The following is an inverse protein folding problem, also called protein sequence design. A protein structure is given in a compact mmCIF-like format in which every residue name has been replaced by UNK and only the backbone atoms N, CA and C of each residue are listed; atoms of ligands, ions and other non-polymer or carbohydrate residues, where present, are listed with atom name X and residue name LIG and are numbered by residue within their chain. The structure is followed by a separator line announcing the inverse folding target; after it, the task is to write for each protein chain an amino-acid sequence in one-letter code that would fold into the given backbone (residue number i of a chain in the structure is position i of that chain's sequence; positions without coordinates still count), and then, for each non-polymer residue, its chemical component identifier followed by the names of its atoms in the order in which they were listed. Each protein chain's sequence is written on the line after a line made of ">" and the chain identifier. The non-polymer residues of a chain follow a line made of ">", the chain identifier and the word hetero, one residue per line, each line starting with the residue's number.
data_IF_781900034851
#
_entry.id   IF_781900034851
#
_cell.length_a   1.000
_cell.length_b   1.000
_cell.length_c   1.000
_cell.angle_alpha   90.00
_cell.angle_beta   90.00
_cell.angle_gamma   90.00
#
_symmetry.space_group_name_H-M   'P 1'
#
loop_
_entity.id
_entity.type
_entity.pdbx_description
1 polymer ?
#
# COMPACT_ATOMS: atom_id res chain seq x y z
N UNK A 1 2.88 -42.63 21.24
CA UNK A 1 3.53 -41.34 21.72
C UNK A 1 3.65 -40.42 20.49
N UNK A 2 2.84 -39.76 20.68
CA UNK A 2 2.82 -38.70 18.98
C UNK A 2 3.42 -38.03 18.65
N UNK A 3 4.94 -37.50 17.90
CA UNK A 3 5.73 -36.92 17.83
C UNK A 3 4.90 -35.03 17.90
N UNK A 4 5.47 -34.56 18.84
CA UNK A 4 5.37 -33.22 17.89
C UNK A 4 6.59 -32.70 17.48
N UNK A 5 5.82 -32.58 16.05
CA UNK A 5 6.85 -31.89 15.34
C UNK A 5 6.38 -30.31 15.64
N UNK A 6 7.75 -29.65 16.73
CA UNK A 6 7.99 -28.44 16.07
C UNK A 6 7.57 -27.80 14.87
N UNK A 7 6.29 -26.89 14.28
CA UNK A 7 6.43 -26.22 13.13
C UNK A 7 7.94 -25.06 13.31
N UNK A 8 8.84 -25.62 12.67
CA UNK A 8 9.72 -24.31 13.05
C UNK A 8 9.42 -23.08 12.25
N UNK A 9 8.99 -22.49 13.10
CA UNK A 9 8.63 -20.87 12.47
C UNK A 9 9.50 -20.27 11.07
N UNK A 10 8.95 -20.90 10.42
CA UNK A 10 9.11 -20.26 8.88
C UNK A 10 9.88 -18.76 8.76
N UNK A 11 11.00 -18.59 8.64
CA UNK A 11 11.78 -17.44 9.06
C UNK A 11 11.13 -16.78 7.45
N UNK A 12 10.42 -15.57 7.36
CA UNK A 12 9.94 -14.96 5.68
C UNK A 12 11.29 -14.53 5.28
N UNK A 13 11.68 -14.55 4.18
CA UNK A 13 12.42 -13.93 3.41
C UNK A 13 12.25 -12.44 2.87
N UNK A 14 13.12 -11.83 2.40
CA UNK A 14 12.74 -10.11 2.13
C UNK A 14 11.49 -10.14 0.99
N UNK A 15 11.59 -10.84 0.28
CA UNK A 15 10.33 -11.31 -0.93
C UNK A 15 8.94 -11.69 -0.24
N UNK A 16 8.92 -12.44 0.84
CA UNK A 16 7.48 -12.77 1.01
C UNK A 16 7.20 -11.69 2.42
N UNK A 17 8.32 -11.49 3.34
CA UNK A 17 7.79 -9.86 4.50
C UNK A 17 7.15 -8.62 2.94
N UNK A 18 8.19 -8.30 2.14
CA UNK A 18 7.65 -7.74 1.05
C UNK A 18 6.32 -7.40 0.58
N UNK A 19 5.68 -8.66 -0.28
CA UNK A 19 4.18 -9.18 -0.51
C UNK A 19 3.47 -8.78 1.25
N UNK A 20 3.41 -9.46 1.96
CA UNK A 20 2.65 -9.48 2.99
C UNK A 20 2.59 -7.94 3.47
N UNK A 21 3.47 -7.42 3.40
CA UNK A 21 3.54 -5.70 3.49
C UNK A 21 2.33 -5.28 2.84
N UNK A 22 2.49 -4.99 1.04
CA UNK A 22 2.04 -4.53 -0.03
C UNK A 22 0.53 -5.23 0.48
N UNK A 23 0.34 -6.24 0.43
CA UNK A 23 -1.30 -7.27 0.34
C UNK A 23 -1.69 -6.79 1.30
N UNK A 24 -1.11 -6.56 2.45
CA UNK A 24 -1.86 -5.64 3.83
C UNK A 24 -2.45 -4.31 3.08
N UNK A 25 -0.82 -3.49 3.04
CA UNK A 25 -1.22 -2.28 2.58
C UNK A 25 -2.68 -2.25 1.67
N UNK A 26 -2.56 -2.76 0.68
CA UNK A 26 -3.35 -2.39 -0.42
C UNK A 26 -4.73 -2.84 0.25
N UNK A 27 -5.15 -3.56 0.86
CA UNK A 27 -6.30 -4.31 1.51
C UNK A 27 -6.53 -3.41 2.94
N UNK A 28 -5.96 -2.59 3.43
CA UNK A 28 -6.26 -1.26 3.72
C UNK A 28 -7.00 -0.58 2.87
N UNK A 29 -6.33 -0.05 1.99
CA UNK A 29 -6.74 1.32 0.82
C UNK A 29 -7.97 0.63 0.43
N UNK A 30 -8.45 -0.56 0.00
CA UNK A 30 -9.84 -0.81 -0.76
C UNK A 30 -10.70 -1.14 0.16
N UNK A 31 -10.49 -1.49 1.88
CA UNK A 31 -10.98 -1.58 3.18
C UNK A 31 -12.45 -1.63 3.16
N UNK A 32 -13.02 -0.73 2.47
CA UNK A 32 -14.36 -0.24 2.42
C UNK A 32 -15.05 -0.42 1.22
N UNK A 33 -14.37 -1.14 0.28
CA UNK A 33 -15.10 -2.00 -1.17
C UNK A 33 -15.84 -3.06 -0.34
N UNK A 34 -17.13 -3.51 -1.00
CA UNK A 34 -17.68 -4.45 -0.63
C UNK A 34 -16.80 -6.33 -1.05
N UNK A 35 -16.57 -6.58 0.15
CA UNK A 35 -15.43 -8.02 -0.02
C UNK A 35 -16.28 -9.11 -0.86
N UNK A 36 -17.35 -8.74 -1.36
CA UNK A 36 -18.06 -9.93 -2.83
C UNK A 36 -17.15 -9.90 -4.37
N UNK A 37 -16.53 -8.45 -4.42
CA UNK A 37 -15.58 -8.05 -5.45
C UNK A 37 -14.24 -8.22 -5.62
N UNK A 38 -13.76 -9.21 -6.27
CA UNK A 38 -12.17 -9.83 -6.36
C UNK A 38 -11.19 -9.03 -6.19
N UNK A 39 -9.98 -8.94 -5.63
CA UNK A 39 -9.01 -7.90 -5.04
C UNK A 39 -8.48 -6.60 -6.34
N UNK A 40 -8.33 -7.47 -7.72
CA UNK A 40 -7.98 -7.00 -8.58
C UNK A 40 -9.33 -5.68 -8.93
N UNK A 41 -10.47 -6.08 -8.62
CA UNK A 41 -11.47 -5.37 -9.20
C UNK A 41 -11.63 -4.12 -8.21
N UNK A 42 -11.67 -4.51 -7.14
CA UNK A 42 -11.58 -3.39 -6.30
C UNK A 42 -10.74 -2.44 -6.04
N UNK A 43 -9.23 -3.07 -6.33
CA UNK A 43 -8.20 -1.55 -6.60
C UNK A 43 -8.73 -1.04 -7.65
N UNK A 44 -9.48 -1.73 -8.62
CA UNK A 44 -9.69 -0.77 -10.10
C UNK A 44 -10.77 0.37 -9.52
N UNK A 45 -11.74 0.04 -9.17
CA UNK A 45 -12.98 0.76 -8.66
C UNK A 45 -11.92 2.03 -7.91
N UNK A 46 -11.34 1.72 -6.80
CA UNK A 46 -10.65 2.93 -6.27
C UNK A 46 -9.66 3.92 -7.08
N UNK A 47 -9.25 3.19 -7.79
CA UNK A 47 -8.05 4.53 -8.64
C UNK A 47 -8.76 5.17 -9.51
N UNK A 48 -10.42 4.77 -10.18
CA UNK A 48 -11.13 5.17 -10.61
C UNK A 48 -12.44 6.04 -9.96
N UNK A 49 -12.42 6.09 -8.34
CA UNK A 49 -12.94 6.77 -7.40
C UNK A 49 -11.89 7.81 -7.46
N UNK A 50 -10.86 7.52 -7.61
CA UNK A 50 -9.64 8.62 -7.55
C UNK A 50 -9.98 9.37 -8.79
N UNK A 51 -9.66 9.53 -10.43
CA UNK A 51 -9.96 9.57 -10.87
C UNK A 51 -11.31 11.00 -11.07
N UNK A 52 -12.12 10.12 -10.90
CA UNK A 52 -13.48 11.00 -10.86
C UNK A 52 -13.66 12.14 -10.01
N UNK A 53 -12.52 11.45 -8.57
CA UNK A 53 -12.66 12.99 -7.65
C UNK A 53 -12.02 14.05 -7.96
N UNK A 54 -10.60 13.69 -8.63
CA UNK A 54 -9.75 14.57 -9.49
C UNK A 54 -10.47 15.23 -10.32
N UNK A 55 -11.35 14.75 -11.28
CA UNK A 55 -12.20 15.74 -12.18
C UNK A 55 -12.80 16.39 -11.65
N UNK A 56 -13.83 16.26 -10.78
CA UNK A 56 -14.87 16.76 -9.84
C UNK A 56 -14.15 18.25 -8.53
N UNK A 57 -12.87 17.79 -8.53
CA UNK A 57 -12.17 18.89 -7.58
C UNK A 57 -12.10 19.83 -8.42
N UNK A 58 -11.25 19.59 -9.39
CA UNK A 58 -10.01 20.38 -10.53
C UNK A 58 -11.35 21.42 -11.76
N UNK A 59 -12.44 21.22 -11.61
CA UNK A 59 -13.64 21.63 -12.26
C UNK A 59 -14.14 22.72 -11.37
N UNK A 60 -13.71 23.03 -9.67
CA UNK A 60 -14.11 23.98 -9.09
C UNK A 60 -13.23 24.69 -8.16
N UNK A 61 -11.77 24.49 -8.91
CA UNK A 61 -11.01 25.39 -8.38
C UNK A 61 -10.90 26.63 -8.91
N UNK A 62 -10.86 27.43 -7.75
CA UNK A 62 -10.89 28.98 -7.90
C UNK A 62 -9.64 29.56 -6.74
N UNK A 63 -8.95 30.66 -7.21
CA UNK A 63 -8.24 31.59 -6.41
C UNK A 63 -8.95 32.55 -5.77
N UNK A 64 -10.27 32.62 -6.17
CA UNK A 64 -10.89 34.08 -5.55
C UNK A 64 -11.28 33.19 -4.07
N UNK A 65 -11.98 32.48 -3.77
CA UNK A 65 -12.20 31.99 -2.36
C UNK A 65 -11.77 30.89 -1.90
N UNK A 66 -11.59 30.50 -0.47
CA UNK A 66 -11.31 29.74 0.35
C UNK A 66 -11.56 28.10 0.10
N UNK A 67 -12.86 28.43 -0.49
CA UNK A 67 -13.83 26.95 -1.17
C UNK A 67 -12.88 26.29 -2.27
N UNK A 68 -12.73 27.74 -3.09
CA UNK A 68 -11.95 27.38 -4.58
C UNK A 68 -10.10 26.59 -4.50
N UNK A 69 -9.56 27.28 -3.52
CA UNK A 69 -8.74 26.96 -2.88
C UNK A 69 -8.71 25.22 -2.62
N UNK A 70 -9.20 25.34 -1.43
CA UNK A 70 -9.90 23.78 -0.83
C UNK A 70 -9.65 22.73 -2.02
N UNK A 71 -10.75 23.24 -3.13
CA UNK A 71 -10.55 22.26 -4.14
C UNK A 71 -9.31 21.77 -4.62
N UNK A 72 -8.56 23.13 -5.03
CA UNK A 72 -6.95 22.69 -5.34
C UNK A 72 -6.52 21.82 -4.25
N UNK A 73 -6.02 21.78 -3.42
CA UNK A 73 -5.88 21.34 -1.80
C UNK A 73 -5.98 19.86 -2.50
N UNK A 74 -7.35 19.71 -2.67
CA UNK A 74 -8.41 18.27 -2.45
C UNK A 74 -7.82 17.49 -3.82
N UNK A 75 -7.51 18.42 -5.20
CA UNK A 75 -7.01 17.81 -6.19
C UNK A 75 -5.94 17.40 -6.36
N UNK A 76 -5.02 18.17 -5.77
CA UNK A 76 -3.20 17.49 -5.71
C UNK A 76 -2.98 16.24 -4.53
N UNK A 77 -3.87 16.32 -3.39
CA UNK A 77 -4.05 15.39 -2.53
C UNK A 77 -4.35 13.84 -3.08
N UNK A 78 -5.47 13.99 -4.19
CA UNK A 78 -6.73 13.07 -4.58
C UNK A 78 -5.16 12.28 -5.31
N UNK A 79 -4.64 13.23 -6.23
CA UNK A 79 -3.35 13.02 -7.41
C UNK A 79 -2.56 12.28 -7.40
N UNK A 80 -1.90 12.33 -5.91
CA UNK A 80 -1.12 12.44 -5.25
C UNK A 80 -1.39 10.32 -4.73
N UNK A 81 -2.57 10.55 -3.85
CA UNK A 81 -3.12 9.21 -3.73
C UNK A 81 -3.05 8.24 -5.17
N UNK A 82 -3.83 8.78 -6.13
CA UNK A 82 -4.19 8.00 -6.84
C UNK A 82 -2.71 7.21 -7.46
N UNK A 83 -1.59 7.73 -7.90
CA UNK A 83 -0.10 7.59 -8.26
C UNK A 83 0.94 6.72 -7.14
N UNK A 84 0.39 6.85 -6.33
CA UNK A 84 0.71 6.49 -5.32
C UNK A 84 -0.03 4.63 -5.04
N UNK A 85 -1.21 4.39 -5.19
CA UNK A 85 -1.96 3.18 -5.48
C UNK A 85 -0.97 2.80 -6.42
N UNK A 86 -1.41 3.46 -7.76
CA UNK A 86 -0.69 3.04 -9.28
C UNK A 86 0.39 2.04 -8.98
N UNK A 87 1.21 2.79 -7.98
CA UNK A 87 2.68 2.49 -8.07
C UNK A 87 2.82 1.41 -7.36
N UNK A 88 2.06 1.11 -6.16
CA UNK A 88 1.67 0.02 -5.09
C UNK A 88 1.44 -1.23 -5.46
N UNK A 89 0.54 -0.98 -6.50
CA UNK A 89 -0.46 -1.84 -7.21
C UNK A 89 0.54 -2.64 -8.22
N UNK A 90 1.25 -1.83 -8.87
CA UNK A 90 1.88 -2.27 -10.16
C UNK A 90 3.49 -3.07 -9.78
N UNK A 91 3.90 -2.56 -8.21
CA UNK A 91 4.82 -3.80 -7.85
C UNK A 91 4.52 -4.77 -7.40
N UNK A 92 3.17 -4.69 -6.59
CA UNK A 92 2.30 -5.96 -6.31
C UNK A 92 1.93 -7.02 -7.04
N UNK A 93 1.74 -6.61 -8.22
CA UNK A 93 1.35 -6.84 -9.29
C UNK A 93 3.11 -7.89 -10.15
N UNK A 94 4.00 -7.51 -10.06
CA UNK A 94 5.10 -7.97 -9.86
C UNK A 94 5.56 -8.71 -8.76
N UNK A 95 5.72 -8.73 -7.66
CA UNK A 95 5.34 -9.83 -6.88
C UNK A 95 4.47 -10.72 -6.81
N UNK A 96 3.15 -10.96 -7.85
CA UNK A 96 2.78 -11.89 -7.98
C UNK A 96 3.16 -12.90 -9.26
N UNK A 97 3.98 -12.19 -10.04
CA UNK A 97 4.86 -13.27 -10.72
C UNK A 97 5.65 -14.49 -10.41
N UNK A 98 5.16 -15.51 -10.17
CA UNK A 98 6.55 -16.69 -9.07
C UNK A 98 7.70 -16.51 -9.92
N UNK A 99 7.98 -16.27 -11.45
CA UNK A 99 9.33 -16.09 -11.88
C UNK A 99 10.04 -15.48 -11.74
N UNK A 100 9.83 -14.27 -11.88
CA UNK A 100 10.64 -13.04 -10.81
C UNK A 100 10.88 -13.17 -9.49
N UNK A 101 10.75 -14.53 -8.36
CA UNK A 101 10.55 -14.16 -7.27
C UNK A 101 12.21 -14.11 -6.88
N UNK A 102 13.21 -15.06 -7.45
CA UNK A 102 14.68 -14.84 -7.19
C UNK A 102 14.85 -13.31 -7.43
N UNK A 103 15.14 -13.18 -8.76
CA UNK A 103 15.39 -11.35 -9.59
C UNK A 103 15.04 -10.33 -8.10
N UNK A 104 13.43 -10.65 -7.66
CA UNK A 104 12.80 -9.77 -6.75
C UNK A 104 13.69 -9.89 -5.66
N UNK A 105 14.28 -11.20 -5.07
CA UNK A 105 14.24 -11.32 -3.79
C UNK A 105 15.74 -10.78 -3.73
N UNK A 106 16.80 -10.54 -4.95
CA UNK A 106 17.72 -10.33 -4.83
C UNK A 106 18.33 -9.02 -4.36
N UNK A 107 17.02 -8.01 -5.38
CA UNK A 107 17.03 -6.45 -5.40
C UNK A 107 16.43 -6.10 -3.87
N UNK A 108 15.23 -6.99 -3.15
CA UNK A 108 14.96 -6.57 -2.20
C UNK A 108 15.91 -6.37 -1.24
N UNK A 109 16.78 -7.38 -1.23
CA UNK A 109 17.75 -7.64 -0.20
C UNK A 109 18.69 -6.52 0.51
N UNK A 110 18.99 -5.98 -0.73
CA UNK A 110 19.45 -4.22 -0.72
C UNK A 110 18.98 -3.24 0.55
N UNK A 111 17.43 -3.51 0.69
CA UNK A 111 17.00 -2.49 1.59
C UNK A 111 15.94 -3.87 2.72
N UNK A 112 17.15 -4.70 2.81
CA UNK A 112 16.28 -5.68 3.76
C UNK A 112 15.94 -5.56 5.59
N UNK A 113 17.01 -5.00 5.91
CA UNK A 113 17.20 -4.22 7.23
C UNK A 113 15.75 -3.49 7.61
N UNK A 114 15.33 -2.35 6.42
CA UNK A 114 14.34 -1.74 6.15
C UNK A 114 12.99 -2.27 6.24
N UNK A 115 12.88 -3.41 5.71
CA UNK A 115 11.80 -4.13 4.80
C UNK A 115 11.89 -5.05 5.91
N UNK A 116 12.16 -5.33 7.16
CA UNK A 116 12.10 -6.22 8.36
C UNK A 116 12.05 -5.16 9.39
N UNK A 117 11.93 -4.05 9.25
CA UNK A 117 11.30 -3.20 10.42
C UNK A 117 9.98 -2.87 10.17
N UNK A 118 9.51 -2.60 8.69
CA UNK A 118 8.20 -2.09 8.34
C UNK A 118 7.75 -3.46 8.31
N UNK A 119 7.55 -4.47 8.16
CA UNK A 119 7.46 -5.48 8.44
C UNK A 119 6.77 -6.16 9.72
N UNK A 120 8.05 -6.05 10.66
CA UNK A 120 7.49 -6.20 12.41
C UNK A 120 6.56 -4.77 12.55
N UNK A 121 6.14 -3.71 12.47
CA UNK A 121 5.18 -2.84 12.60
C UNK A 121 4.43 -3.00 11.82
N UNK A 122 4.06 -3.74 10.69
CA UNK A 122 2.88 -4.34 10.38
C UNK A 122 1.81 -5.20 11.07
N UNK A 123 2.57 -6.33 11.21
CA UNK A 123 2.49 -7.06 12.34
C UNK A 123 1.59 -6.88 13.40
N UNK A 124 2.15 -5.41 13.98
CA UNK A 124 1.54 -4.79 15.32
C UNK A 124 0.62 -4.10 15.07
N UNK A 125 0.25 -4.05 12.91
CA UNK A 125 -1.18 -2.30 13.10
C UNK A 125 -2.04 -2.35 13.59
N UNK A 126 -2.08 -3.90 14.75
CA UNK A 126 -3.80 -3.23 15.11
C UNK A 126 -3.93 -2.86 16.68
N UNK A 127 -2.36 -2.20 16.84
CA UNK A 127 -1.95 -1.12 17.95
C UNK A 127 -2.33 0.16 17.66
N UNK A 128 -2.77 0.01 16.29
CA UNK A 128 -3.01 1.90 15.79
C UNK A 128 -4.21 2.27 15.17
N UNK A 129 -5.57 1.50 15.76
CA UNK A 129 -6.84 0.97 15.08
C UNK A 129 -7.59 1.99 16.45
N UNK A 130 -6.96 2.35 17.45
CA UNK A 130 -7.66 2.98 17.99
C UNK A 130 -8.44 4.46 17.37
N UNK A 131 -8.02 5.24 16.47
CA UNK A 131 -8.39 6.13 16.19
C UNK A 131 -8.17 5.97 14.11
N UNK A 132 -8.91 6.37 13.29
CA UNK A 132 -9.08 6.27 11.97
C UNK A 132 -7.92 7.31 11.65
N UNK A 133 -8.19 8.31 11.72
CA UNK A 133 -6.48 9.43 11.96
C UNK A 133 -5.24 9.04 12.23
N UNK A 134 -4.91 8.02 13.45
CA UNK A 134 -4.34 7.25 13.43
C UNK A 134 -3.77 6.38 12.55
N UNK A 135 -4.87 5.11 12.41
CA UNK A 135 -4.50 4.41 11.16
C UNK A 135 -4.47 4.82 10.31
N UNK A 136 -4.85 5.64 9.36
CA UNK A 136 -4.65 6.58 8.23
C UNK A 136 -3.20 7.01 8.19
N UNK A 137 -2.70 7.25 9.58
CA UNK A 137 -1.10 8.25 9.50
C UNK A 137 -0.14 6.79 9.61
N UNK A 138 -0.46 5.90 9.92
CA UNK A 138 0.97 4.71 9.96
C UNK A 138 0.76 3.82 8.69
N UNK A 139 -0.46 3.92 7.77
CA UNK A 139 -0.69 3.39 6.48
C UNK A 139 0.08 4.62 5.79
N UNK A 140 -0.14 5.83 5.92
CA UNK A 140 0.57 6.79 5.09
C UNK A 140 2.15 6.55 5.30
N UNK A 141 2.60 6.57 5.98
CA UNK A 141 3.84 5.90 6.76
C UNK A 141 4.41 5.03 6.34
N UNK A 142 3.39 3.77 6.18
CA UNK A 142 3.92 2.46 5.53
C UNK A 142 4.00 2.74 4.12
N UNK A 143 3.03 3.34 3.60
CA UNK A 143 3.12 3.70 1.81
C UNK A 143 4.28 4.66 1.67
N UNK A 144 4.76 5.54 2.45
CA UNK A 144 5.78 6.42 2.11
C UNK A 144 7.20 5.50 2.16
N UNK A 145 7.27 4.32 3.41
CA UNK A 145 8.79 3.90 3.30
C UNK A 145 9.11 2.44 2.48
N UNK A 146 7.43 2.39 1.90
CA UNK A 146 8.05 0.83 1.14
C UNK A 146 8.16 1.60 -0.82
N UNK A 147 7.41 3.13 -0.66
CA UNK A 147 7.85 3.70 -2.03
C UNK A 147 8.96 3.94 -1.95
N UNK A 148 10.03 4.15 -1.28
CA UNK A 148 11.16 4.47 -0.77
C UNK A 148 12.30 3.22 -1.25
N UNK A 149 11.66 2.02 -0.30
CA UNK A 149 12.23 0.75 -0.97
C UNK A 149 12.05 0.08 -1.81
N UNK A 150 10.92 0.77 -3.06
CA UNK A 150 11.10 0.35 -3.90
C UNK A 150 11.05 1.25 -5.21
N UNK A 151 11.77 2.39 -5.23
CA UNK A 151 11.79 3.28 -6.32
C UNK A 151 13.50 2.92 -7.40
N UNK A 152 14.02 1.67 -7.19
CA UNK A 152 14.97 1.66 -7.41
C UNK A 152 14.31 0.11 -8.25
N UNK A 153 13.23 -0.10 -8.00
CA UNK A 153 12.58 -0.96 -9.30
C UNK A 153 12.21 -1.17 -10.51
N UNK A 154 11.84 -0.38 -11.07
CA UNK A 154 12.12 0.17 -12.15
C UNK A 154 12.68 -0.25 -12.98
#
# INVERSE_FOLDING_TARGET
>A
MFGLFKETDKKLDTYEQMSSILNTLLTYEIRDLPLRYEFWYRVAIRQEEYRTLQAEHREKISMHTAIGRFHQVQYEDTKQKCAKLERLTDIYKLLCIEEERQTMNHRLSFHKEAIEEIYRHVQKKHLYTYSDSVQRQFWDAVSEDILKAIAHLD
#
